data_IF_802356192061
#
_entry.id   IF_802356192061
#
_cell.length_a   1.000
_cell.length_b   1.000
_cell.length_c   1.000
_cell.angle_alpha   90.00
_cell.angle_beta   90.00
_cell.angle_gamma   90.00
#
_symmetry.space_group_name_H-M   'P 1'
#
loop_
_entity.id
_entity.type
_entity.pdbx_description
1 polymer ?
#
# COMPACT_ATOMS: atom_id res chain seq x y z
N UNK A 1 -8.67 -44.77 3.06
CA UNK A 1 -8.82 -43.85 3.84
C UNK A 1 -8.06 -42.47 3.69
N UNK A 2 -8.28 -41.18 2.38
CA UNK A 2 -7.72 -39.99 2.64
C UNK A 2 -7.21 -39.26 3.51
N UNK A 3 -5.43 -39.35 3.71
CA UNK A 3 -5.45 -38.32 4.65
C UNK A 3 -6.21 -36.75 4.72
N UNK A 4 -6.78 -36.89 5.95
CA UNK A 4 -7.62 -35.54 6.24
C UNK A 4 -7.11 -34.38 5.88
N UNK A 5 -5.67 -34.64 6.01
CA UNK A 5 -5.23 -33.40 5.59
C UNK A 5 -4.73 -32.99 4.73
N UNK A 6 -5.16 -33.53 3.12
CA UNK A 6 -5.09 -33.25 1.92
C UNK A 6 -6.42 -32.91 1.73
N UNK A 7 -7.52 -33.00 2.09
CA UNK A 7 -8.97 -33.21 2.59
C UNK A 7 -9.63 -31.59 2.88
N UNK A 8 -8.65 -31.25 3.97
CA UNK A 8 -8.54 -30.01 4.95
C UNK A 8 -7.50 -28.82 4.11
N UNK A 9 -6.48 -29.62 2.90
CA UNK A 9 -5.89 -28.10 2.27
C UNK A 9 -7.06 -28.16 0.90
N UNK A 10 -7.69 -28.84 0.64
CA UNK A 10 -8.43 -28.93 -0.83
C UNK A 10 -9.57 -27.90 -0.53
N UNK A 11 -9.95 -28.09 0.86
CA UNK A 11 -11.37 -26.92 1.47
C UNK A 11 -10.76 -25.03 1.18
N UNK A 12 -9.74 -25.12 2.08
CA UNK A 12 -8.48 -24.06 2.51
C UNK A 12 -7.89 -23.26 0.61
N UNK A 13 -8.25 -24.32 -0.01
CA UNK A 13 -7.46 -23.54 -1.51
C UNK A 13 -9.09 -23.15 -2.24
N UNK A 14 -10.12 -23.99 -1.86
CA UNK A 14 -10.98 -23.69 -2.93
C UNK A 14 -12.41 -22.54 -2.30
N UNK A 15 -11.79 -22.09 -1.34
CA UNK A 15 -12.60 -20.89 -0.50
C UNK A 15 -12.06 -19.52 -0.96
N UNK A 16 -11.52 -19.58 -1.86
CA UNK A 16 -11.39 -17.92 -2.63
C UNK A 16 -12.41 -17.37 -3.22
N UNK A 17 -12.70 -16.93 -2.19
CA UNK A 17 -13.36 -15.27 -2.67
C UNK A 17 -14.09 -14.15 -1.36
N UNK A 18 -15.33 -15.35 -0.56
CA UNK A 18 -16.31 -14.57 0.26
C UNK A 18 -16.27 -15.21 1.98
N UNK A 19 -15.08 -15.83 2.28
CA UNK A 19 -15.53 -17.05 3.80
C UNK A 19 -14.30 -16.24 4.55
N UNK A 20 -13.23 -14.58 4.58
CA UNK A 20 -12.87 -14.52 5.36
C UNK A 20 -12.91 -13.83 6.64
N UNK A 21 -14.34 -13.34 6.67
CA UNK A 21 -14.91 -13.39 8.22
C UNK A 21 -15.40 -14.65 8.71
N UNK A 22 -15.81 -15.74 8.07
CA UNK A 22 -16.19 -17.04 8.87
C UNK A 22 -14.89 -17.49 9.60
N UNK A 23 -14.03 -17.30 8.86
CA UNK A 23 -12.27 -18.01 9.60
C UNK A 23 -12.13 -17.09 10.64
N UNK A 24 -12.20 -15.51 10.63
CA UNK A 24 -11.71 -14.78 11.57
C UNK A 24 -12.97 -14.78 12.84
N UNK A 25 -14.12 -15.11 12.78
CA UNK A 25 -15.18 -15.64 13.71
C UNK A 25 -15.28 -17.35 14.41
N UNK A 26 -14.40 -18.22 13.67
CA UNK A 26 -14.47 -19.36 13.99
C UNK A 26 -13.11 -19.68 14.45
N UNK A 27 -11.66 -18.89 13.99
CA UNK A 27 -10.47 -19.28 14.60
C UNK A 27 -10.24 -19.23 15.92
N UNK A 28 -10.86 -18.62 16.74
CA UNK A 28 -10.57 -18.10 18.31
C UNK A 28 -11.14 -19.59 18.91
N UNK A 29 -12.44 -19.88 18.14
CA UNK A 29 -13.00 -21.06 18.94
C UNK A 29 -12.69 -22.22 18.83
N UNK A 30 -12.04 -22.58 17.33
CA UNK A 30 -11.29 -23.62 16.99
C UNK A 30 -9.57 -23.75 17.38
N UNK A 31 -9.14 -22.47 17.55
CA UNK A 31 -8.09 -22.59 18.61
C UNK A 31 -8.09 -22.93 20.15
N UNK A 32 -9.39 -22.71 20.74
CA UNK A 32 -9.72 -22.60 21.99
C UNK A 32 -9.90 -23.86 22.13
N UNK A 33 -10.44 -24.93 21.26
CA UNK A 33 -10.70 -26.43 21.62
C UNK A 33 -9.59 -27.07 21.14
N UNK A 34 -8.66 -26.52 20.32
CA UNK A 34 -7.12 -27.31 19.92
C UNK A 34 -6.43 -26.92 21.22
N UNK A 35 -6.09 -25.78 21.90
CA UNK A 35 -5.29 -25.30 23.00
C UNK A 35 -5.66 -26.45 24.21
N UNK A 36 -7.00 -26.65 24.36
CA UNK A 36 -7.12 -27.54 25.75
C UNK A 36 -6.27 -29.15 25.43
N UNK A 37 -5.72 -29.62 23.91
CA UNK A 37 -5.50 -30.84 23.80
C UNK A 37 -3.89 -30.57 23.74
N UNK A 38 -2.97 -30.75 24.78
CA UNK A 38 -1.50 -30.99 24.74
C UNK A 38 -0.46 -32.01 23.98
N UNK A 39 -0.90 -31.54 22.14
CA UNK A 39 -0.73 -32.05 21.10
C UNK A 39 0.40 -31.39 20.24
N UNK A 40 1.01 -31.65 19.60
CA UNK A 40 2.14 -31.32 18.49
C UNK A 40 1.17 -30.27 17.38
N UNK A 41 -0.11 -30.55 17.17
CA UNK A 41 -0.93 -30.19 15.76
C UNK A 41 -1.25 -28.53 16.69
N UNK A 42 -1.48 -28.83 18.13
CA UNK A 42 -1.95 -27.50 19.23
C UNK A 42 -1.05 -26.56 18.72
N UNK A 43 0.01 -26.90 18.98
CA UNK A 43 1.44 -25.79 18.84
C UNK A 43 1.60 -25.44 17.43
N UNK A 44 1.34 -26.19 16.40
CA UNK A 44 1.37 -25.98 15.23
C UNK A 44 0.86 -24.75 14.35
N UNK A 45 -0.74 -24.97 15.11
CA UNK A 45 -1.38 -23.80 14.84
C UNK A 45 -1.85 -22.57 15.88
N UNK A 46 -0.83 -23.01 16.96
CA UNK A 46 -0.87 -21.23 17.76
C UNK A 46 0.34 -20.16 16.90
N UNK A 47 1.30 -21.28 16.39
CA UNK A 47 2.25 -20.77 15.75
C UNK A 47 1.88 -19.94 14.49
N UNK A 48 1.18 -20.66 13.17
CA UNK A 48 0.22 -20.45 12.43
C UNK A 48 -0.19 -19.13 12.47
N UNK A 49 -1.25 -19.03 13.88
CA UNK A 49 -1.43 -17.92 13.88
C UNK A 49 -0.86 -16.44 14.27
N UNK A 50 0.00 -16.74 15.11
CA UNK A 50 0.61 -15.84 15.59
C UNK A 50 1.75 -15.57 14.14
N UNK A 51 2.04 -15.90 13.32
CA UNK A 51 2.76 -16.03 12.15
C UNK A 51 1.72 -15.02 10.98
N UNK A 52 0.91 -15.60 10.95
CA UNK A 52 -0.83 -14.72 10.27
C UNK A 52 -1.07 -12.97 10.99
N UNK A 53 -0.60 -13.23 11.95
CA UNK A 53 -1.12 -12.01 13.17
C UNK A 53 -0.23 -11.10 12.41
N UNK A 54 1.55 -11.52 13.27
CA UNK A 54 2.25 -10.54 12.77
C UNK A 54 3.01 -10.08 11.45
N UNK A 55 2.14 -10.90 10.40
CA UNK A 55 2.26 -10.91 8.82
C UNK A 55 1.60 -9.43 8.35
N UNK A 56 0.35 -9.82 9.30
CA UNK A 56 -1.35 -9.04 8.83
C UNK A 56 -0.38 -7.64 9.60
N UNK A 57 -0.33 -7.45 10.70
CA UNK A 57 0.45 -5.90 11.85
C UNK A 57 1.77 -5.13 10.52
N UNK A 58 1.98 -6.09 10.42
CA UNK A 58 3.51 -5.47 9.25
C UNK A 58 2.53 -4.94 8.23
N UNK A 59 2.06 -5.37 7.38
CA UNK A 59 1.06 -4.97 6.38
C UNK A 59 0.18 -3.99 6.43
N UNK A 60 -0.21 -3.99 7.75
CA UNK A 60 -1.21 -2.96 8.43
C UNK A 60 -0.26 -1.70 8.45
N UNK A 61 0.90 -1.82 8.90
CA UNK A 61 1.91 -0.53 9.49
C UNK A 61 2.06 -0.11 7.76
N UNK A 62 2.78 -0.81 7.06
CA UNK A 62 3.28 -0.83 5.66
C UNK A 62 2.10 0.48 4.76
N UNK A 63 1.02 -0.12 4.92
CA UNK A 63 -0.21 0.69 4.78
C UNK A 63 -0.17 2.03 5.23
N UNK A 64 -0.36 2.37 6.61
CA UNK A 64 -0.21 3.69 7.27
C UNK A 64 0.59 4.36 7.05
N UNK A 65 2.11 3.63 6.93
CA UNK A 65 3.06 4.46 5.93
C UNK A 65 2.99 5.30 5.07
N UNK A 66 2.16 4.01 3.86
CA UNK A 66 2.02 4.62 2.44
C UNK A 66 0.57 5.97 2.29
N UNK A 67 0.16 5.78 3.36
CA UNK A 67 -1.38 6.81 3.63
C UNK A 67 -0.55 7.73 3.61
N UNK A 68 0.56 7.83 4.92
CA UNK A 68 1.08 9.39 5.91
C UNK A 68 1.80 9.97 4.20
N UNK A 69 2.61 8.76 3.52
CA UNK A 69 3.97 9.67 2.63
C UNK A 69 2.76 10.12 1.49
N UNK A 70 1.46 9.47 1.09
CA UNK A 70 0.62 10.39 -0.10
C UNK A 70 -0.18 11.20 0.26
N UNK A 71 -0.32 11.49 1.56
CA UNK A 71 -0.81 12.77 2.31
C UNK A 71 0.17 13.90 2.27
N UNK A 72 1.38 13.80 2.96
CA UNK A 72 2.43 14.39 2.90
C UNK A 72 2.86 14.92 1.08
N UNK A 73 2.64 14.26 0.04
CA UNK A 73 3.08 14.79 -1.15
C UNK A 73 1.78 14.19 -1.81
N UNK A 74 0.61 14.62 -1.54
CA UNK A 74 -0.87 14.90 -1.98
C UNK A 74 -0.61 15.48 -3.45
N UNK A 75 -1.06 15.13 -4.35
CA UNK A 75 -1.51 16.14 -5.77
C UNK A 75 -2.03 17.46 -5.46
N UNK A 76 -2.86 17.23 -4.45
CA UNK A 76 -3.47 18.93 -4.41
C UNK A 76 -2.10 19.22 -3.44
N UNK A 77 -1.38 19.12 -2.60
CA UNK A 77 -0.40 20.12 -1.69
C UNK A 77 0.67 20.57 -2.98
N UNK A 78 0.94 19.73 -4.23
CA UNK A 78 1.96 19.87 -4.97
C UNK A 78 1.25 21.52 -6.20
N UNK A 79 0.01 20.86 -6.29
CA UNK A 79 -1.32 21.83 -7.33
C UNK A 79 -0.86 23.91 -6.57
N UNK A 80 -1.02 23.57 -4.91
CA UNK A 80 -0.96 24.87 -4.39
C UNK A 80 0.26 25.74 -4.62
N UNK A 81 1.57 24.38 -4.08
CA UNK A 81 2.63 24.48 -4.12
C UNK A 81 2.62 25.65 -5.69
N UNK A 82 2.76 24.65 -6.57
CA UNK A 82 2.74 24.90 -8.09
C UNK A 82 1.99 26.27 -8.43
N UNK A 83 0.89 26.71 -7.96
CA UNK A 83 0.43 28.27 -8.09
C UNK A 83 1.18 29.50 -7.33
N UNK A 84 2.07 29.33 -6.66
CA UNK A 84 3.24 30.07 -6.32
C UNK A 84 4.18 29.90 -6.57
N UNK A 85 4.82 29.58 -7.83
CA UNK A 85 6.21 29.42 -8.79
C UNK A 85 5.26 30.59 -9.89
N UNK A 86 6.38 31.56 -9.53
CA UNK A 86 6.21 32.56 -10.68
C UNK A 86 7.06 32.18 -12.35
N UNK A 87 6.63 32.38 -13.18
CA UNK A 87 7.27 31.91 -14.65
C UNK A 87 7.22 30.21 -15.32
N UNK A 88 5.96 30.17 -15.15
CA UNK A 88 5.26 28.79 -15.82
C UNK A 88 3.71 29.76 -16.46
N UNK A 89 3.91 29.47 -17.76
CA UNK A 89 2.56 29.69 -18.49
C UNK A 89 1.67 28.68 -17.81
N UNK A 90 0.43 28.96 -18.17
CA UNK A 90 -0.49 28.36 -18.53
C UNK A 90 -0.59 26.76 -18.95
N UNK A 91 -0.09 26.66 -20.17
CA UNK A 91 0.13 25.13 -20.92
C UNK A 91 1.49 24.47 -20.21
N UNK A 92 2.15 25.16 -19.37
CA UNK A 92 3.46 24.43 -18.52
C UNK A 92 2.65 23.89 -17.68
N UNK A 93 2.06 25.07 -16.87
CA UNK A 93 0.90 24.18 -15.29
C UNK A 93 0.06 23.07 -15.93
N UNK A 94 -0.59 23.09 -17.73
CA UNK A 94 -1.63 21.70 -17.65
C UNK A 94 -0.49 20.29 -17.94
N UNK A 95 0.76 20.63 -18.26
CA UNK A 95 1.74 19.80 -18.43
C UNK A 95 2.23 19.42 -16.68
N UNK A 96 2.14 20.24 -15.93
CA UNK A 96 2.62 20.04 -14.55
C UNK A 96 1.60 19.09 -14.03
N UNK A 97 0.55 19.26 -14.15
CA UNK A 97 -0.73 18.44 -13.55
C UNK A 97 -0.33 16.89 -14.23
N UNK A 98 0.22 16.33 -15.11
CA UNK A 98 0.15 15.26 -15.77
C UNK A 98 1.49 14.40 -15.48
N UNK A 99 3.02 15.61 -14.85
CA UNK A 99 4.01 15.49 -14.06
C UNK A 99 3.74 14.90 -12.61
N UNK A 100 2.66 15.57 -12.12
CA UNK A 100 2.38 14.94 -11.00
C UNK A 100 1.33 14.12 -10.20
N UNK A 101 1.12 13.36 -11.73
CA UNK A 101 0.31 11.80 -11.91
C UNK A 101 1.34 10.82 -10.99
N UNK A 102 2.46 10.62 -11.57
CA UNK A 102 3.40 9.67 -10.65
C UNK A 102 3.75 10.45 -9.02
N UNK A 103 3.59 9.49 -8.01
CA UNK A 103 3.96 9.82 -6.90
C UNK A 103 5.17 10.57 -6.68
N UNK A 104 6.22 9.55 -7.08
CA UNK A 104 7.83 9.75 -6.49
C UNK A 104 8.11 11.44 -7.27
N UNK A 105 7.41 11.50 -8.24
CA UNK A 105 8.02 13.35 -8.66
C UNK A 105 7.15 14.01 -8.05
N UNK A 106 5.85 13.91 -7.22
CA UNK A 106 5.68 14.61 -6.41
C UNK A 106 6.54 14.86 -5.18
N UNK A 107 7.26 13.92 -4.79
CA UNK A 107 7.87 13.77 -3.89
C UNK A 107 9.14 14.64 -3.74
N UNK A 108 9.73 14.55 -5.15
CA UNK A 108 10.58 14.82 -5.91
C UNK A 108 10.85 17.06 -5.53
N UNK A 109 9.64 17.30 -6.39
CA UNK A 109 8.86 18.34 -6.07
C UNK A 109 9.14 19.28 -4.91
N UNK A 110 7.97 18.48 -4.26
CA UNK A 110 8.24 19.00 -2.59
C UNK A 110 9.33 18.90 -1.86
N UNK A 111 10.21 18.08 -2.28
CA UNK A 111 11.29 17.69 -1.37
C UNK A 111 12.72 19.31 -1.33
N UNK A 112 12.20 19.61 -1.90
CA UNK A 112 12.98 20.77 -1.99
C UNK A 112 12.42 22.72 -1.71
N UNK A 113 12.44 23.39 -0.77
CA UNK A 113 11.71 24.50 -0.57
C UNK A 113 12.01 25.87 -1.07
N UNK A 114 12.97 25.26 -1.95
CA UNK A 114 13.34 26.74 -3.38
C UNK A 114 12.79 26.73 -4.76
N UNK A 115 11.63 28.07 -4.67
CA UNK A 115 11.13 27.77 -5.89
C UNK A 115 11.76 27.74 -7.23
N UNK A 116 13.27 28.37 -7.38
CA UNK A 116 13.86 28.41 -8.49
C UNK A 116 14.17 27.00 -8.87
N UNK A 117 14.68 26.47 -7.40
CA UNK A 117 15.11 24.98 -7.91
C UNK A 117 14.08 23.73 -8.59
N UNK A 118 12.37 23.79 -7.45
CA UNK A 118 11.59 23.25 -8.48
C UNK A 118 10.69 23.88 -9.57
N UNK A 119 10.82 24.98 -10.02
CA UNK A 119 10.57 25.65 -11.30
C UNK A 119 11.76 25.17 -12.63
N UNK A 120 12.92 24.64 -12.30
CA UNK A 120 14.10 24.25 -13.38
C UNK A 120 13.74 22.42 -13.41
N UNK A 121 13.21 22.16 -12.45
CA UNK A 121 12.98 20.45 -12.53
C UNK A 121 11.78 20.68 -13.43
N UNK A 122 11.00 21.08 -12.55
CA UNK A 122 9.23 21.57 -13.52
C UNK A 122 9.29 21.19 -14.74
N UNK A 123 10.27 21.85 -15.09
CA UNK A 123 10.76 22.66 -16.35
C UNK A 123 11.29 21.96 -17.70
N UNK A 124 12.46 20.90 -16.71
CA UNK A 124 13.26 19.73 -17.37
C UNK A 124 12.03 18.57 -17.89
N UNK A 125 11.28 18.23 -16.59
CA UNK A 125 10.33 17.29 -16.48
C UNK A 125 8.91 17.36 -17.82
N UNK A 126 8.11 18.86 -17.49
CA UNK A 126 7.69 18.85 -18.94
C UNK A 126 8.12 18.60 -20.12
N UNK A 127 9.34 19.42 -20.70
CA UNK A 127 9.86 19.18 -21.70
C UNK A 127 10.45 17.69 -22.29
N UNK A 128 10.42 17.03 -20.98
CA UNK A 128 11.13 15.26 -21.33
C UNK A 128 9.46 14.80 -21.65
N UNK A 129 8.58 15.11 -20.79
CA UNK A 129 6.81 14.38 -21.61
C UNK A 129 6.42 14.95 -22.89
N UNK A 130 6.55 16.33 -23.19
CA UNK A 130 6.38 17.26 -24.67
C UNK A 130 7.04 16.63 -25.09
N UNK A 131 8.28 15.69 -25.27
CA UNK A 131 9.11 14.65 -26.53
C UNK A 131 8.37 13.99 -26.82
N UNK A 132 7.53 13.23 -26.01
CA UNK A 132 7.13 11.77 -26.03
C UNK A 132 5.54 11.92 -26.81
N UNK A 133 4.87 12.97 -26.37
CA UNK A 133 3.54 13.57 -27.56
C UNK A 133 3.68 13.66 -28.81
#
# INVERSE_FOLDING_TARGET
MGSWEGQARQLLLDEEEDDEEFFFLLLPAILSFLSEEQSETGAAIESFVEFKRSTAAKTLEALEEKKKHDEDFSIKKCLEELDTIDGLTDEDRSYAMEVFESGFNREVFMSSKNHNVRLFWLKREIKALAAIM
#
